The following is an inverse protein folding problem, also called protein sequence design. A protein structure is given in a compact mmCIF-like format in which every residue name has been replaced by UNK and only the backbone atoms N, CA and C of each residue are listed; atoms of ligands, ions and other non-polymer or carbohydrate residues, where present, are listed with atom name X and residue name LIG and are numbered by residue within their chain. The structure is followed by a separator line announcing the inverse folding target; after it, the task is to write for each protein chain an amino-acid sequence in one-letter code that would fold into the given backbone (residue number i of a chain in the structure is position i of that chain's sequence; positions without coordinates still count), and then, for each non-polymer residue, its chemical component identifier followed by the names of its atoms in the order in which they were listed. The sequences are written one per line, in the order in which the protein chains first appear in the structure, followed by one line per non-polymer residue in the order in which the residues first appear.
data_IF_033823972763
#
_entry.id   IF_033823972763
#
_cell.length_a   1.000
_cell.length_b   1.000
_cell.length_c   1.000
_cell.angle_alpha   90.00
_cell.angle_beta   90.00
_cell.angle_gamma   90.00
#
_symmetry.space_group_name_H-M   'P 1'
#
loop_
_entity.id
_entity.type
_entity.pdbx_description
1 polymer ?
#
# COMPACT_ATOMS: atom_id res chain seq x y z
N UNK A 1 -15.44 -3.25 -23.87
CA UNK A 1 -14.92 -2.02 -22.78
C UNK A 1 -13.77 -2.24 -21.81
N UNK A 2 -12.58 -1.42 -22.27
CA UNK A 2 -11.27 -1.83 -21.08
C UNK A 2 -11.87 -1.32 -19.75
N UNK A 3 -11.69 -2.42 -18.92
CA UNK A 3 -12.05 -2.30 -17.54
C UNK A 3 -10.73 -1.38 -16.81
N UNK A 4 -11.27 -0.32 -16.21
CA UNK A 4 -10.62 0.64 -16.03
C UNK A 4 -10.36 0.86 -14.50
N UNK A 5 -9.09 0.43 -13.86
CA UNK A 5 -9.06 0.79 -12.10
C UNK A 5 -8.86 2.34 -12.18
N UNK A 6 -9.16 2.61 -10.95
CA UNK A 6 -8.55 3.76 -10.67
C UNK A 6 -8.47 3.94 -9.65
N UNK A 7 -7.83 4.77 -8.72
CA UNK A 7 -7.59 4.96 -6.87
C UNK A 7 -8.73 6.39 -7.12
N UNK A 8 -9.52 6.29 -5.74
CA UNK A 8 -10.53 7.99 -5.19
C UNK A 8 -10.35 7.64 -4.01
N UNK A 9 -10.29 9.08 -3.55
CA UNK A 9 -10.12 9.55 -2.01
C UNK A 9 -11.12 8.93 -1.48
N UNK A 10 -11.05 8.30 -0.26
CA UNK A 10 -12.36 7.80 0.84
C UNK A 10 -13.06 8.42 1.16
N UNK A 11 -14.40 9.07 1.25
CA UNK A 11 -15.20 9.98 1.60
C UNK A 11 -16.13 9.06 2.57
N UNK A 12 -17.07 9.76 2.96
CA UNK A 12 -17.40 9.51 4.15
C UNK A 12 -18.57 8.23 3.64
N UNK A 13 -19.57 8.93 2.66
CA UNK A 13 -20.34 7.94 1.84
C UNK A 13 -19.50 6.31 1.43
N UNK A 14 -18.33 6.64 1.62
CA UNK A 14 -17.93 5.28 0.68
C UNK A 14 -17.37 4.69 1.39
N UNK A 15 -17.01 5.03 2.95
CA UNK A 15 -16.06 4.44 3.53
C UNK A 15 -16.75 2.94 3.61
N UNK A 16 -17.75 2.52 4.03
CA UNK A 16 -18.57 1.63 4.53
C UNK A 16 -18.23 0.43 3.04
N UNK A 17 -18.31 0.98 1.84
CA UNK A 17 -17.45 0.10 1.00
C UNK A 17 -16.08 -0.62 1.11
N UNK A 18 -15.32 0.37 1.91
CA UNK A 18 -14.00 -0.08 1.53
C UNK A 18 -13.79 -0.69 3.02
N UNK A 19 -14.26 -0.55 3.78
CA UNK A 19 -14.28 -1.20 5.19
C UNK A 19 -14.56 -2.69 5.47
N UNK A 20 -15.13 -2.96 4.38
CA UNK A 20 -15.83 -3.75 4.14
C UNK A 20 -15.33 -4.95 3.13
N UNK A 21 -14.20 -4.83 2.89
CA UNK A 21 -13.21 -5.65 1.40
C UNK A 21 -12.71 -6.50 2.59
N UNK A 22 -12.50 -7.74 1.88
CA UNK A 22 -11.80 -8.81 2.78
C UNK A 22 -11.18 -9.51 1.66
N UNK A 23 -9.79 -9.70 2.49
CA UNK A 23 -8.59 -10.81 1.75
C UNK A 23 -9.29 -12.01 2.40
N UNK A 24 -8.54 -13.08 1.62
CA UNK A 24 -8.92 -14.46 1.65
C UNK A 24 -8.12 -15.00 3.20
N UNK A 25 -8.95 -15.98 3.93
CA UNK A 25 -8.40 -16.46 5.31
C UNK A 25 -7.11 -16.45 5.72
N UNK A 26 -6.09 -17.25 4.42
CA UNK A 26 -4.75 -17.53 4.87
C UNK A 26 -4.28 -15.96 4.71
N UNK A 27 -4.62 -14.96 4.08
CA UNK A 27 -3.93 -13.83 3.86
C UNK A 27 -4.44 -12.65 5.20
N UNK A 28 -4.79 -13.05 6.36
CA UNK A 28 -5.38 -11.77 7.29
C UNK A 28 -4.29 -11.47 7.96
N UNK A 29 -3.52 -12.43 8.24
CA UNK A 29 -2.30 -12.15 8.50
C UNK A 29 -1.24 -11.47 7.89
N UNK A 30 -1.14 -11.12 6.57
CA UNK A 30 -0.40 -10.33 6.22
C UNK A 30 -0.87 -8.59 5.95
N UNK A 31 -1.99 -8.25 6.00
CA UNK A 31 -2.54 -7.04 5.77
C UNK A 31 -3.53 -6.86 7.17
N UNK A 32 -3.41 -6.11 7.94
CA UNK A 32 -4.54 -4.78 8.72
C UNK A 32 -5.68 -4.91 8.22
N UNK A 33 -7.08 -4.83 8.79
CA UNK A 33 -7.85 -4.94 8.26
C UNK A 33 -8.39 -3.09 7.95
N UNK A 34 -8.87 -2.84 6.70
CA UNK A 34 -9.41 -1.49 6.51
C UNK A 34 -9.29 -0.29 7.26
N UNK A 35 -10.71 -0.81 8.30
CA UNK A 35 -11.22 0.08 9.41
C UNK A 35 -9.69 0.21 10.17
N UNK A 36 -8.87 -0.41 10.65
CA UNK A 36 -7.71 -0.17 11.17
C UNK A 36 -6.99 0.49 10.55
N UNK A 37 -6.25 0.17 9.71
CA UNK A 37 -5.75 1.29 8.84
C UNK A 37 -6.07 2.58 8.20
N UNK A 38 -7.36 2.47 8.71
CA UNK A 38 -8.20 4.16 8.31
C UNK A 38 -7.89 5.18 9.70
N UNK A 39 -7.96 4.28 10.87
CA UNK A 39 -8.18 4.79 12.19
C UNK A 39 -6.16 5.03 12.33
N UNK A 40 -5.11 4.40 11.89
CA UNK A 40 -3.78 4.16 11.65
C UNK A 40 -3.76 5.73 10.74
N UNK A 41 -4.30 5.60 10.09
CA UNK A 41 -3.71 7.27 9.46
C UNK A 41 -4.07 8.17 9.69
N UNK A 42 -5.58 7.98 10.64
CA UNK A 42 -5.84 9.28 11.58
C UNK A 42 -4.82 9.90 12.11
N UNK A 43 -4.46 8.58 13.52
CA UNK A 43 -3.45 8.97 14.35
C UNK A 43 -1.97 9.38 13.84
N UNK A 44 -1.69 8.68 12.74
CA UNK A 44 -0.18 9.08 11.97
C UNK A 44 -0.46 10.62 11.41
N UNK A 45 -1.58 11.19 10.94
CA UNK A 45 -1.75 12.77 10.45
C UNK A 45 -2.35 13.22 11.70
N UNK A 46 -2.91 13.16 12.59
CA UNK A 46 -3.35 14.22 13.79
C UNK A 46 -2.02 14.20 15.02
N UNK A 47 -1.36 12.97 15.29
CA UNK A 47 -0.36 13.23 16.33
C UNK A 47 1.20 13.10 15.65
N UNK A 48 1.42 12.46 14.79
CA UNK A 48 2.75 12.54 14.44
C UNK A 48 3.08 13.56 12.82
N UNK A 49 2.18 14.16 12.70
CA UNK A 49 1.98 15.17 11.26
C UNK A 49 2.92 14.09 9.67
N UNK A 50 2.36 12.90 9.66
CA UNK A 50 3.00 12.33 8.76
C UNK A 50 1.61 12.57 7.53
N UNK A 51 2.19 12.74 6.44
CA UNK A 51 1.25 12.89 5.19
C UNK A 51 1.04 11.42 4.83
N UNK A 52 -0.18 11.20 5.16
CA UNK A 52 -0.20 9.77 4.49
C UNK A 52 -2.23 9.75 3.35
N UNK A 53 -1.66 8.78 2.73
CA UNK A 53 -2.85 8.97 1.29
C UNK A 53 -3.73 7.62 1.17
N UNK A 54 -4.99 7.57 2.06
CA UNK A 54 -5.56 6.18 1.86
C UNK A 54 -6.36 6.28 0.66
N UNK A 55 -6.19 5.52 -0.10
CA UNK A 55 -7.27 5.54 -1.46
C UNK A 55 -8.35 4.67 -1.61
N UNK A 56 -9.00 3.92 -2.05
CA UNK A 56 -10.32 3.22 -2.44
C UNK A 56 -9.91 3.01 -3.82
N UNK A 57 -9.63 1.48 -4.07
CA UNK A 57 -9.42 1.15 -5.38
C UNK A 57 -10.28 0.47 -6.15
N UNK A 58 -11.03 1.37 -7.83
CA UNK A 58 -12.06 0.99 -7.75
C UNK A 58 -12.14 0.35 -9.18
N UNK A 59 -13.03 -0.27 -9.61
CA UNK A 59 -13.49 -0.82 -10.93
C UNK A 59 -14.94 -0.62 -11.90
N UNK A 60 -14.69 0.48 -12.06
CA UNK A 60 -15.96 0.84 -12.66
C UNK A 60 -16.20 1.89 -11.45
N UNK A 61 -17.50 1.40 -11.06
CA UNK A 61 -18.27 2.13 -9.76
C UNK A 61 -17.87 0.95 -8.44
N UNK A 62 -17.47 0.05 -8.91
CA UNK A 62 -17.12 -1.06 -7.74
C UNK A 62 -15.88 -1.04 -6.59
N UNK A 63 -15.98 -0.44 -5.32
CA UNK A 63 -14.55 -1.09 -4.64
C UNK A 63 -14.27 -2.13 -4.75
N UNK A 64 -12.73 -2.33 -5.10
CA UNK A 64 -12.21 -3.43 -5.04
C UNK A 64 -11.06 -3.99 -4.56
N UNK A 65 -10.52 -2.94 -3.97
CA UNK A 65 -9.33 -2.92 -2.81
C UNK A 65 -9.25 -1.68 -2.37
N UNK A 66 -7.87 -1.79 -1.87
CA UNK A 66 -7.76 -0.38 -0.55
C UNK A 66 -6.40 -0.23 -0.92
N UNK A 67 -5.57 0.56 -0.75
CA UNK A 67 -4.23 1.33 -0.79
C UNK A 67 -3.54 2.36 0.05
N UNK A 68 -3.12 2.46 0.93
CA UNK A 68 -2.43 3.30 1.56
C UNK A 68 -1.00 4.04 1.67
N UNK A 69 -0.83 4.98 1.06
CA UNK A 69 0.89 5.76 1.03
C UNK A 69 0.81 6.85 1.69
N UNK A 70 2.02 6.77 2.63
CA UNK A 70 2.94 7.58 3.43
C UNK A 70 3.76 8.53 3.33
N UNK A 71 4.01 9.16 3.51
CA UNK A 71 5.24 10.06 3.30
C UNK A 71 6.01 10.27 4.65
N UNK A 72 7.92 9.75 4.76
CA UNK A 72 8.65 10.07 5.67
C UNK A 72 7.91 9.24 7.00
N UNK A 73 7.97 8.15 6.88
CA UNK A 73 7.18 7.30 8.14
C UNK A 73 8.77 7.11 9.01
N UNK A 74 8.49 7.59 10.53
CA UNK A 74 9.56 7.22 11.39
C UNK A 74 9.64 6.10 11.87
N UNK A 75 9.00 5.39 11.77
CA UNK A 75 8.81 3.86 12.14
C UNK A 75 9.46 3.04 11.11
N UNK A 76 9.20 2.74 9.76
CA UNK A 76 10.21 2.24 8.99
C UNK A 76 11.42 3.05 9.13
N UNK A 77 11.92 4.16 8.87
CA UNK A 77 12.94 4.47 9.07
C UNK A 77 13.54 3.59 10.47
N UNK A 78 12.98 4.03 11.76
CA UNK A 78 13.48 2.93 12.99
C UNK A 78 13.70 1.14 12.24
N UNK A 79 13.00 1.01 11.95
CA UNK A 79 12.76 -1.05 11.75
C UNK A 79 13.42 -1.11 11.09
N UNK A 80 13.42 -0.44 9.54
CA UNK A 80 14.61 -0.55 8.36
C UNK A 80 15.26 0.27 7.82
N UNK A 81 16.01 0.77 8.99
CA UNK A 81 17.01 2.00 8.74
C UNK A 81 17.15 3.14 7.18
N UNK A 82 15.91 2.94 6.88
CA UNK A 82 15.71 3.73 5.80
C UNK A 82 16.07 5.00 5.31
N UNK A 83 16.40 5.76 4.55
CA UNK A 83 16.44 7.34 4.67
C UNK A 83 15.29 7.81 4.89
N UNK A 84 15.81 9.42 5.44
CA UNK A 84 14.53 10.25 4.90
C UNK A 84 13.71 10.56 4.08
N UNK A 85 13.05 11.19 3.87
CA UNK A 85 12.33 11.90 2.35
C UNK A 85 12.05 10.68 1.50
N UNK A 86 11.33 8.89 2.15
CA UNK A 86 10.49 8.59 1.35
C UNK A 86 9.84 8.23 0.91
N UNK A 87 8.77 7.78 0.07
CA UNK A 87 6.93 7.06 0.23
C UNK A 87 7.23 5.40 0.13
N UNK A 88 6.00 5.42 1.16
CA UNK A 88 5.88 4.07 1.63
C UNK A 88 4.45 3.58 1.08
N UNK A 89 4.36 2.36 0.57
CA UNK A 89 3.51 1.80 0.42
C UNK A 89 3.25 0.96 1.94
N UNK A 90 2.21 2.12 2.68
CA UNK A 90 1.92 1.09 4.15
C UNK A 90 0.65 0.08 4.19
N UNK A 91 -0.08 0.06 3.91
CA UNK A 91 -1.07 -1.00 3.25
C UNK A 91 -1.67 -1.10 1.70
N UNK A 92 -1.79 -2.41 1.45
CA UNK A 92 -2.32 -2.28 0.14
C UNK A 92 -2.88 -4.15 0.33
N UNK A 93 -4.26 -4.18 -0.21
CA UNK A 93 -4.86 -4.74 -0.73
C UNK A 93 -6.10 -5.19 -1.51
N UNK A 94 -6.12 -6.46 -2.45
CA UNK A 94 -7.30 -6.80 -3.50
C UNK A 94 -8.57 -7.53 -2.54
N UNK A 95 -9.73 -7.30 -2.56
CA UNK A 95 -10.81 -7.93 -1.73
C UNK A 95 -10.76 -9.34 -2.86
N UNK A 96 -10.95 -9.97 -1.94
CA UNK A 96 -10.85 -11.81 -2.06
C UNK A 96 -11.58 -11.95 -3.30
N UNK A 97 -12.33 -11.57 -3.76
CA UNK A 97 -13.44 -12.04 -5.28
C UNK A 97 -13.31 -10.85 -6.21
N UNK A 98 -11.76 -10.30 -6.56
CA UNK A 98 -11.50 -9.47 -7.43
C UNK A 98 -9.81 -9.86 -7.31
N UNK A 99 -9.05 -10.53 -6.53
CA UNK A 99 -8.05 -11.14 -6.64
C UNK A 99 -7.74 -12.20 -7.91
N UNK A 100 -6.44 -12.42 -8.53
CA UNK A 100 -6.24 -13.40 -9.85
C UNK A 100 -6.68 -12.26 -10.89
N UNK A 101 -7.25 -11.30 -11.15
CA UNK A 101 -7.51 -10.59 -12.55
C UNK A 101 -6.95 -9.36 -12.87
N UNK A 102 -5.45 -9.44 -12.42
CA UNK A 102 -4.37 -8.15 -12.61
C UNK A 102 -5.27 -6.71 -11.97
N UNK A 103 -5.96 -6.60 -11.54
CA UNK A 103 -6.15 -5.47 -10.60
C UNK A 103 -4.65 -4.84 -9.70
N UNK A 104 -4.82 -5.70 -8.67
CA UNK A 104 -3.30 -5.69 -8.20
C UNK A 104 -2.13 -4.56 -9.03
N UNK A 105 -1.92 -5.30 -9.62
CA UNK A 105 -0.58 -4.63 -10.55
C UNK A 105 -1.02 -3.15 -11.53
N UNK A 106 -2.00 -3.32 -11.46
CA UNK A 106 -2.68 -1.91 -12.14
C UNK A 106 -3.05 -0.82 -11.14
N UNK A 107 -3.74 -1.35 -9.77
CA UNK A 107 -3.70 -0.58 -8.95
C UNK A 107 -2.17 -0.07 -7.98
N UNK A 108 -1.07 -1.07 -8.33
CA UNK A 108 0.36 -0.48 -7.37
C UNK A 108 1.02 0.38 -8.83
N UNK A 109 0.75 0.22 -9.99
CA UNK A 109 0.48 1.30 -11.39
C UNK A 109 0.43 2.70 -11.11
N UNK A 110 -0.81 3.06 -10.74
CA UNK A 110 -1.19 4.24 -10.43
C UNK A 110 -1.06 4.39 -9.24
N UNK A 111 -0.53 3.99 -8.12
CA UNK A 111 0.06 4.44 -6.91
C UNK A 111 1.29 4.90 -6.92
N UNK A 112 2.47 4.14 -7.79
CA UNK A 112 3.43 4.72 -8.42
C UNK A 112 3.44 5.58 -9.03
N UNK A 113 2.30 6.07 -9.88
CA UNK A 113 1.91 7.61 -10.35
C UNK A 113 1.72 8.38 -10.19
N UNK A 114 1.14 7.94 -8.79
CA UNK A 114 0.82 9.33 -8.16
C UNK A 114 1.90 9.72 -7.00
N UNK A 115 2.20 9.02 -6.60
CA UNK A 115 4.09 8.55 -5.99
C UNK A 115 4.89 10.00 -6.72
N UNK A 116 5.01 9.63 -7.78
CA UNK A 116 5.62 10.44 -9.48
C UNK A 116 5.20 11.99 -9.04
N UNK A 117 3.75 12.53 -8.72
CA UNK A 117 4.12 14.08 -8.57
C UNK A 117 4.27 14.34 -7.52
N UNK A 118 4.95 13.40 -6.16
CA UNK A 118 5.59 13.88 -5.43
C UNK A 118 4.51 14.83 -4.22
N UNK A 119 3.46 14.37 -3.98
CA UNK A 119 2.31 15.15 -3.40
C UNK A 119 2.66 15.60 -2.34
N UNK A 120 3.58 14.78 -1.01
CA UNK A 120 4.07 15.42 -0.08
C UNK A 120 5.46 15.89 -0.23
N UNK A 121 6.11 15.62 -1.20
CA UNK A 121 7.63 15.99 -1.37
C UNK A 121 8.59 14.97 -2.26
N UNK A 122 9.56 16.05 -3.00
CA UNK A 122 10.68 15.19 -3.60
C UNK A 122 11.37 13.83 -3.21
N UNK A 123 11.07 12.69 -3.94
CA UNK A 123 12.29 11.91 -3.09
C UNK A 123 12.47 11.11 -3.91
N UNK A 124 13.81 9.91 -3.78
CA UNK A 124 14.44 9.12 -5.09
C UNK A 124 13.82 7.99 -5.03
N UNK A 125 12.52 7.73 -3.69
CA UNK A 125 12.28 6.21 -3.78
C UNK A 125 11.18 6.11 -3.30
N UNK A 126 10.67 4.92 -3.49
CA UNK A 126 9.49 4.36 -2.99
C UNK A 126 9.51 2.82 -2.39
N UNK A 127 9.19 2.81 -0.91
CA UNK A 127 9.16 1.69 -0.27
C UNK A 127 7.77 1.01 0.39
N UNK A 128 7.98 -0.03 0.73
CA UNK A 128 7.23 -0.76 0.98
C UNK A 128 7.83 -2.24 1.97
N UNK A 129 6.95 -3.32 2.50
CA UNK A 129 7.37 -4.50 3.15
C UNK A 129 6.22 -5.50 3.02
N UNK A 130 6.42 -6.73 3.34
CA UNK A 130 5.70 -7.92 2.79
C UNK A 130 6.35 -8.74 4.18
N UNK A 131 5.18 -9.53 4.66
CA UNK A 131 5.57 -10.84 5.17
C UNK A 131 6.54 -11.85 4.04
N UNK A 132 7.53 -12.39 4.58
CA UNK A 132 8.00 -13.36 3.94
C UNK A 132 7.33 -14.35 2.98
N UNK A 133 6.42 -14.75 3.95
CA UNK A 133 5.27 -16.15 3.40
C UNK A 133 4.46 -15.81 2.48
N UNK A 134 4.18 -14.38 2.01
CA UNK A 134 3.11 -13.84 1.31
C UNK A 134 3.77 -13.61 -0.25
N UNK A 135 4.04 -14.72 -0.51
CA UNK A 135 4.22 -15.29 -2.04
C UNK A 135 3.55 -14.48 -3.00
N UNK A 136 2.41 -13.94 -2.87
CA UNK A 136 1.75 -13.31 -4.11
C UNK A 136 1.80 -11.79 -3.63
N UNK A 137 1.81 -11.49 -2.91
CA UNK A 137 2.21 -10.13 -2.64
C UNK A 137 4.01 -9.98 -2.99
N UNK A 138 4.71 -10.55 -2.98
CA UNK A 138 6.45 -11.18 -3.82
C UNK A 138 5.93 -10.95 -4.85
N UNK A 139 5.48 -11.71 -5.35
CA UNK A 139 5.81 -11.73 -7.03
C UNK A 139 5.44 -10.92 -7.64
N UNK A 140 3.96 -9.77 -6.85
CA UNK A 140 3.13 -8.83 -7.31
C UNK A 140 4.50 -7.38 -7.41
N UNK A 141 5.11 -7.44 -6.40
CA UNK A 141 6.05 -6.39 -6.41
C UNK A 141 7.20 -6.42 -7.13
N UNK A 142 7.69 -7.61 -7.39
CA UNK A 142 8.84 -7.70 -8.42
C UNK A 142 8.55 -7.78 -9.72
N UNK A 143 7.26 -7.93 -10.22
CA UNK A 143 7.08 -7.51 -11.80
C UNK A 143 6.58 -6.23 -11.76
N UNK A 144 6.24 -5.75 -10.88
CA UNK A 144 6.19 -3.82 -10.88
C UNK A 144 7.27 -3.32 -10.92
N UNK A 145 8.80 -3.39 -10.15
CA UNK A 145 10.14 -3.04 -10.50
C UNK A 145 10.54 -2.63 -9.07
N UNK A 146 9.80 -3.45 -8.01
CA UNK A 146 10.47 -2.97 -6.60
C UNK A 146 11.53 -4.46 -6.51
N UNK A 147 12.61 -4.07 -5.71
CA UNK A 147 13.64 -4.48 -5.83
C UNK A 147 13.51 -4.67 -4.29
N UNK A 148 13.91 -6.45 -3.87
CA UNK A 148 13.86 -6.08 -1.98
C UNK A 148 15.22 -6.27 -1.77
N UNK A 149 15.46 -5.56 -0.52
CA UNK A 149 16.08 -5.34 0.37
C UNK A 149 16.93 -6.52 1.53
N UNK A 150 17.37 -7.54 1.10
CA UNK A 150 17.54 -8.67 1.98
C UNK A 150 18.62 -8.11 3.39
N UNK A 151 19.50 -7.45 2.84
CA UNK A 151 20.38 -6.48 3.52
C UNK A 151 19.82 -5.65 4.87
N UNK A 152 18.80 -5.64 4.88
CA UNK A 152 18.00 -4.95 5.61
C UNK A 152 17.22 -5.49 6.26
N UNK A 153 16.35 -6.61 5.62
CA UNK A 153 15.85 -7.89 6.27
C UNK A 153 16.16 -8.28 7.92
N UNK A 154 15.50 -8.41 9.07
CA UNK A 154 16.19 -9.06 10.06
C UNK A 154 14.97 -10.58 10.68
N UNK A 155 15.23 -10.99 11.03
CA UNK A 155 15.05 -12.24 11.55
C UNK A 155 13.37 -12.07 12.19
N UNK A 156 12.54 -12.39 11.85
CA UNK A 156 10.85 -12.00 12.37
C UNK A 156 10.17 -10.95 11.86
N UNK A 157 10.97 -10.08 10.90
CA UNK A 157 10.16 -8.95 10.32
C UNK A 157 9.53 -9.45 9.01
N UNK A 158 8.95 -8.31 8.47
CA UNK A 158 8.78 -7.94 6.93
C UNK A 158 10.00 -7.52 6.13
N UNK A 159 9.78 -8.25 5.07
CA UNK A 159 10.91 -7.87 3.87
C UNK A 159 10.65 -7.10 3.00
N UNK A 160 12.25 -5.89 3.41
CA UNK A 160 11.68 -4.24 2.56
C UNK A 160 12.10 -4.51 1.15
N UNK A 161 11.20 -3.52 0.59
CA UNK A 161 11.77 -3.49 -0.95
C UNK A 161 11.51 -2.26 -1.53
N UNK A 162 12.64 -1.77 -2.54
CA UNK A 162 12.48 -0.47 -3.08
C UNK A 162 11.87 -0.39 -4.67
N UNK A 163 11.69 0.40 -4.82
CA UNK A 163 11.38 1.04 -6.16
C UNK A 163 12.09 2.62 -6.21
N UNK A 164 12.96 2.54 -7.42
CA UNK A 164 13.40 4.28 -7.87
C UNK A 164 12.34 4.36 -8.45
N UNK A 165 12.38 6.22 -8.34
CA UNK A 165 11.77 7.10 -8.52
C UNK A 165 11.48 7.87 -9.59
#
# INVERSE_FOLDING_TARGET
MKKIIHLEKILWDECDKITKLKVNKDQKSFVAPNADSLIDAYFAITEEGIKVYPFGIYYGRKAVGFIMIAFDCPWATKYYGLPEKFYYIWRFMIDRKYQGQGFGKEALRLAIKFVKTFPAGKSEACWLSYEPENEGARSLYLKVGFVERLDLHKEDMEIPAVLKL
#
